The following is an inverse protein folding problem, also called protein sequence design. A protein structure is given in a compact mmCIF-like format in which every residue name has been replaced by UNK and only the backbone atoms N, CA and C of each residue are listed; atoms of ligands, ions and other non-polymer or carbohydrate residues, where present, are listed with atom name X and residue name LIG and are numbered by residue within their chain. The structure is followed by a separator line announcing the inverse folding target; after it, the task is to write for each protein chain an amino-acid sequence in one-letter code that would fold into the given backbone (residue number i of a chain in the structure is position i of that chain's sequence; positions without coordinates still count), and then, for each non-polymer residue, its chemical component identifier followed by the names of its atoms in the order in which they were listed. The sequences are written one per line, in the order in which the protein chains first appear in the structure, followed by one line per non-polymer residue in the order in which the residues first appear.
data_IF_722489007892
#
_entry.id   IF_722489007892
#
_cell.length_a   1.000
_cell.length_b   1.000
_cell.length_c   1.000
_cell.angle_alpha   90.00
_cell.angle_beta   90.00
_cell.angle_gamma   90.00
#
_symmetry.space_group_name_H-M   'P 1'
#
loop_
_entity.id
_entity.type
_entity.pdbx_description
1 polymer ?
#
# COMPACT_ATOMS: atom_id res chain seq x y z
N UNK A 1 47.80 53.01 -7.69
CA UNK A 1 47.60 52.20 -6.53
C UNK A 1 46.12 51.48 -6.18
N UNK A 2 46.00 50.87 -7.20
CA UNK A 2 45.66 49.54 -6.75
C UNK A 2 44.54 49.16 -5.57
N UNK A 3 43.71 48.45 -6.36
CA UNK A 3 42.68 48.00 -5.20
C UNK A 3 41.29 47.90 -5.98
N UNK A 4 41.45 46.20 -6.68
CA UNK A 4 40.46 45.58 -7.53
C UNK A 4 39.97 44.86 -6.00
N UNK A 5 38.62 44.83 -6.29
CA UNK A 5 38.30 43.87 -5.16
C UNK A 5 37.21 43.18 -6.32
N UNK A 6 37.25 41.86 -6.40
CA UNK A 6 36.43 41.21 -6.93
C UNK A 6 35.57 40.35 -6.20
N UNK A 7 34.37 40.35 -6.37
CA UNK A 7 32.74 39.95 -6.05
C UNK A 7 32.63 38.75 -6.77
N UNK A 8 33.04 37.68 -5.70
CA UNK A 8 32.52 36.48 -6.23
C UNK A 8 31.07 35.92 -5.89
N UNK A 9 30.25 36.31 -6.66
CA UNK A 9 28.81 35.11 -6.47
C UNK A 9 29.29 33.82 -6.20
N UNK A 10 28.66 33.49 -5.25
CA UNK A 10 28.23 32.34 -4.82
C UNK A 10 26.46 32.00 -5.27
N UNK A 11 26.58 30.97 -6.30
CA UNK A 11 25.65 30.72 -6.70
C UNK A 11 25.11 29.72 -5.65
N UNK A 12 23.95 29.48 -5.31
CA UNK A 12 23.34 28.77 -4.43
C UNK A 12 22.83 27.78 -4.93
N UNK A 13 23.16 26.65 -4.97
CA UNK A 13 22.30 25.46 -5.77
C UNK A 13 21.61 24.99 -4.34
N UNK A 14 20.07 24.71 -4.65
CA UNK A 14 18.86 24.97 -4.06
C UNK A 14 18.96 22.89 -4.39
N UNK A 15 19.65 22.17 -3.15
CA UNK A 15 18.97 20.96 -3.31
C UNK A 15 17.47 20.74 -2.83
N UNK A 16 17.18 20.57 -3.93
CA UNK A 16 15.18 19.67 -3.49
C UNK A 16 16.02 18.74 -2.75
N UNK A 17 15.00 18.72 -1.46
CA UNK A 17 15.11 17.50 -0.28
C UNK A 17 13.83 16.92 -1.02
N UNK A 18 13.99 15.74 -1.68
CA UNK A 18 12.91 14.99 -1.54
C UNK A 18 12.70 14.28 -0.34
N UNK A 19 11.73 14.69 0.66
CA UNK A 19 11.32 14.48 1.94
C UNK A 19 10.57 13.00 1.79
N UNK A 20 11.91 11.97 1.81
CA UNK A 20 11.26 10.65 1.87
C UNK A 20 10.40 10.27 3.47
N UNK A 21 9.23 9.92 2.93
CA UNK A 21 8.14 9.53 3.98
C UNK A 21 8.87 8.06 4.59
N UNK A 22 8.45 8.74 5.78
CA UNK A 22 9.09 7.43 7.37
C UNK A 22 8.52 6.32 7.40
N UNK A 23 8.87 5.24 7.14
CA UNK A 23 8.32 3.94 6.77
C UNK A 23 8.19 3.33 5.35
N UNK A 24 8.63 4.37 4.44
CA UNK A 24 8.36 3.77 2.68
C UNK A 24 10.02 3.87 2.98
N UNK A 25 10.39 2.23 3.40
CA UNK A 25 11.63 2.06 2.31
C UNK A 25 11.94 1.92 1.45
N UNK A 26 12.33 2.30 0.42
CA UNK A 26 12.66 2.07 -0.48
C UNK A 26 12.41 -0.06 -0.90
N UNK A 27 11.65 -0.06 -1.66
CA UNK A 27 11.63 -1.53 -2.46
C UNK A 27 12.66 -2.01 -2.60
N UNK A 28 13.14 -3.36 -1.58
CA UNK A 28 14.21 -3.81 -2.56
C UNK A 28 14.42 -4.36 -4.07
N UNK A 29 12.89 -4.59 -4.46
CA UNK A 29 12.22 -5.06 -5.24
C UNK A 29 11.81 -3.49 -6.05
N UNK A 30 12.61 -3.24 -7.65
CA UNK A 30 12.14 -1.71 -8.31
C UNK A 30 11.09 -2.28 -9.37
N UNK A 31 10.50 -1.56 -9.62
CA UNK A 31 9.52 -0.87 -10.61
C UNK A 31 9.81 -1.78 -12.09
N UNK A 32 11.01 -2.02 -12.11
CA UNK A 32 11.61 -3.22 -13.34
C UNK A 32 11.02 -4.09 -13.52
N UNK A 33 10.72 -5.09 -12.36
CA UNK A 33 10.15 -6.19 -12.17
C UNK A 33 8.69 -6.10 -10.87
N UNK A 34 7.49 -5.34 -11.89
CA UNK A 34 6.01 -4.94 -11.59
C UNK A 34 5.32 -5.61 -10.95
N UNK A 35 6.03 -7.49 -10.85
CA UNK A 35 5.19 -8.62 -10.17
C UNK A 35 5.72 -8.59 -8.48
N UNK A 36 7.17 -8.77 -8.91
CA UNK A 36 7.54 -8.83 -7.37
C UNK A 36 7.25 -7.43 -6.80
N UNK A 37 7.08 -6.70 -7.09
CA UNK A 37 6.77 -5.08 -6.63
C UNK A 37 5.52 -5.46 -5.75
N UNK A 38 4.18 -5.97 -6.61
CA UNK A 38 2.54 -5.94 -6.60
C UNK A 38 2.83 -7.36 -4.97
N UNK A 39 3.89 -8.43 -5.05
CA UNK A 39 4.21 -9.10 -3.98
C UNK A 39 4.50 -8.42 -2.81
N UNK A 40 5.65 -7.74 -2.88
CA UNK A 40 6.14 -7.11 -1.86
C UNK A 40 5.31 -6.17 -1.15
N UNK A 41 4.09 -5.30 -1.82
CA UNK A 41 3.22 -5.00 -1.55
C UNK A 41 2.38 -5.75 -0.50
N UNK A 42 2.26 -7.09 -0.78
CA UNK A 42 1.31 -8.07 0.11
C UNK A 42 1.90 -8.09 1.33
N UNK A 43 2.95 -8.23 1.46
CA UNK A 43 4.23 -8.67 2.75
C UNK A 43 3.85 -7.04 3.65
N UNK A 44 3.40 -5.78 3.00
CA UNK A 44 3.48 -4.83 3.98
C UNK A 44 1.75 -4.84 4.31
N UNK A 45 0.80 -5.40 3.53
CA UNK A 45 -0.34 -5.86 3.71
C UNK A 45 -0.15 -6.09 5.45
N UNK A 46 -0.16 -7.74 4.84
CA UNK A 46 0.44 -8.28 6.07
C UNK A 46 1.03 -8.12 7.13
N UNK A 47 2.11 -7.16 7.12
CA UNK A 47 2.88 -6.54 8.43
C UNK A 47 1.83 -5.94 8.96
N UNK A 48 1.14 -4.55 7.74
CA UNK A 48 0.26 -3.63 9.18
C UNK A 48 -0.90 -4.25 9.73
N UNK A 49 -1.22 -5.55 8.55
CA UNK A 49 -2.82 -6.29 9.71
C UNK A 49 -2.15 -7.36 11.19
N UNK A 50 -0.38 -7.48 10.62
CA UNK A 50 -0.36 -7.80 12.18
C UNK A 50 0.03 -6.52 13.02
N UNK A 51 0.22 -5.89 12.57
CA UNK A 51 0.24 -4.28 13.43
C UNK A 51 -0.76 -4.39 14.08
N UNK A 52 -1.77 -4.07 13.55
CA UNK A 52 -3.32 -3.73 13.96
C UNK A 52 -3.61 -5.09 14.85
N UNK A 53 -3.42 -6.57 14.78
CA UNK A 53 -4.14 -7.03 15.53
C UNK A 53 -2.73 -7.18 17.24
N UNK A 54 -1.84 -6.28 16.84
CA UNK A 54 -1.01 -6.51 17.91
C UNK A 54 -1.36 -5.34 18.92
N UNK A 55 -2.28 -3.97 18.09
CA UNK A 55 -2.76 -2.95 18.55
C UNK A 55 -3.84 -3.40 19.39
N UNK A 56 -4.88 -3.99 18.78
CA UNK A 56 -5.87 -4.33 19.52
C UNK A 56 -5.51 -5.54 20.50
N UNK A 57 -4.39 -6.43 20.87
CA UNK A 57 -4.06 -7.28 21.96
C UNK A 57 -3.60 -6.38 22.84
N UNK A 58 -2.39 -5.07 22.47
CA UNK A 58 -2.29 -3.79 23.49
C UNK A 58 -2.91 -3.66 24.28
N UNK A 59 -4.16 -2.61 23.62
CA UNK A 59 -4.85 -2.45 24.32
C UNK A 59 -5.82 -2.86 25.64
N UNK A 60 -6.06 -4.53 25.35
CA UNK A 60 -6.14 -4.73 26.27
C UNK A 60 -5.68 -4.89 27.68
N UNK A 61 -4.36 -4.79 27.57
CA UNK A 61 -3.77 -4.86 28.73
C UNK A 61 -3.29 -3.54 29.20
N UNK A 62 -3.48 -2.06 28.52
CA UNK A 62 -2.91 -0.75 28.61
C UNK A 62 -4.10 -0.22 27.77
N UNK A 63 -3.49 1.42 28.80
CA UNK A 63 -4.10 2.67 28.21
C UNK A 63 -3.83 2.99 26.90
N UNK A 64 -4.62 3.57 26.45
CA UNK A 64 -3.66 4.23 25.04
C UNK A 64 -2.91 5.02 25.26
N UNK A 65 -1.67 4.86 25.30
CA UNK A 65 -0.68 5.76 24.87
C UNK A 65 -0.02 6.25 24.15
N UNK A 66 0.45 7.03 23.70
CA UNK A 66 1.01 7.24 22.38
C UNK A 66 1.60 6.36 21.20
N UNK A 67 2.45 5.00 22.19
CA UNK A 67 2.72 4.04 20.80
C UNK A 67 1.41 3.35 20.38
N UNK A 68 0.70 3.19 21.09
CA UNK A 68 -0.87 2.98 20.48
C UNK A 68 -1.68 3.91 19.74
N UNK A 69 -1.45 5.27 19.74
CA UNK A 69 -1.69 5.87 18.83
C UNK A 69 -0.53 6.38 17.50
N UNK A 70 0.38 5.83 17.57
CA UNK A 70 1.65 5.42 16.78
C UNK A 70 1.09 4.32 15.62
N UNK A 71 0.78 3.54 16.37
CA UNK A 71 0.36 1.81 15.72
C UNK A 71 -0.56 2.58 14.74
N UNK A 72 -1.80 2.99 15.48
CA UNK A 72 -3.14 3.47 14.86
C UNK A 72 -2.74 4.27 13.34
N UNK A 73 -1.91 5.29 13.67
CA UNK A 73 -1.29 6.29 12.51
C UNK A 73 -0.76 5.60 11.60
N UNK A 74 0.21 4.52 11.99
CA UNK A 74 0.93 4.13 10.90
C UNK A 74 0.33 2.48 10.17
N UNK A 75 -0.64 1.90 10.97
CA UNK A 75 -2.24 1.66 9.58
C UNK A 75 -2.53 2.24 9.30
N UNK A 76 -3.37 3.65 9.26
CA UNK A 76 -4.04 4.11 8.86
C UNK A 76 -3.12 4.73 7.84
N UNK A 77 -1.73 5.26 7.80
CA UNK A 77 -1.13 5.92 6.88
C UNK A 77 -1.44 4.96 5.74
N UNK A 78 -0.31 3.08 5.58
CA UNK A 78 -0.52 2.50 5.11
C UNK A 78 -1.70 2.00 3.82
N UNK A 79 -3.07 2.15 4.95
CA UNK A 79 -4.37 2.15 4.10
C UNK A 79 -4.88 2.89 3.16
N UNK A 80 -4.60 4.38 4.11
CA UNK A 80 -5.02 5.45 3.17
C UNK A 80 -4.47 5.36 2.09
N UNK A 81 -3.50 5.21 1.84
CA UNK A 81 -2.38 5.55 0.79
C UNK A 81 -1.27 4.81 -0.30
N UNK A 82 -1.28 3.41 0.20
CA UNK A 82 -0.08 2.61 -0.15
C UNK A 82 -1.35 1.46 -0.81
N UNK A 83 -2.07 0.95 -0.43
CA UNK A 83 -3.12 -0.07 -0.48
C UNK A 83 -3.96 -0.09 -1.52
N UNK A 84 -4.35 1.64 -1.64
CA UNK A 84 -5.28 2.08 -2.69
C UNK A 84 -4.00 1.91 -4.09
N UNK A 85 -3.01 1.97 -4.01
CA UNK A 85 -2.09 2.30 -4.96
C UNK A 85 -1.90 0.83 -5.57
N UNK A 86 -2.17 -0.27 -4.95
CA UNK A 86 -1.80 -1.39 -5.21
C UNK A 86 -3.00 -1.94 -5.87
N UNK A 87 -3.97 -2.29 -5.14
CA UNK A 87 -5.18 -2.36 -5.96
C UNK A 87 -5.59 -1.72 -7.39
N UNK A 88 -4.96 -0.61 -7.68
CA UNK A 88 -4.95 0.23 -9.18
C UNK A 88 -4.19 -0.10 -9.70
N UNK A 89 -2.99 -0.91 -9.25
CA UNK A 89 -2.29 -1.69 -10.15
C UNK A 89 -2.54 -2.89 -10.71
N UNK A 90 -2.88 -3.71 -9.95
CA UNK A 90 -3.86 -4.55 -10.63
C UNK A 90 -5.17 -4.50 -11.27
N UNK A 91 -5.98 -3.33 -10.78
CA UNK A 91 -7.29 -3.45 -11.46
C UNK A 91 -6.26 -2.93 -13.41
N UNK A 92 -5.95 -1.86 -13.45
CA UNK A 92 -5.09 -1.27 -14.77
C UNK A 92 -4.46 -2.46 -15.42
N UNK A 93 -3.39 -2.98 -14.80
CA UNK A 93 -2.17 -3.75 -15.87
C UNK A 93 -2.80 -5.24 -16.18
N UNK A 94 -3.00 -6.42 -14.48
CA UNK A 94 -3.37 -7.61 -14.22
C UNK A 94 -4.51 -7.58 -14.62
N UNK A 95 -5.60 -7.29 -14.31
CA UNK A 95 -7.11 -7.76 -14.36
C UNK A 95 -7.70 -7.30 -15.35
N UNK A 96 -7.41 -6.00 -15.86
CA UNK A 96 -7.63 -6.01 -17.51
C UNK A 96 -6.99 -6.50 -18.62
N UNK A 97 -5.90 -6.69 -18.31
CA UNK A 97 -5.62 -8.01 -18.70
C UNK A 97 -6.07 -9.62 -19.16
N UNK A 98 -6.12 -9.79 -18.09
CA UNK A 98 -6.63 -11.65 -17.99
C UNK A 98 -8.13 -11.01 -17.99
N UNK A 99 -9.25 -10.26 -18.07
CA UNK A 99 -10.29 -10.33 -18.29
C UNK A 99 -10.57 -10.00 -20.19
N UNK A 100 -9.81 -9.41 -20.79
CA UNK A 100 -9.78 -9.43 -22.00
C UNK A 100 -9.21 -10.82 -23.17
N UNK A 101 -8.12 -10.87 -22.26
CA UNK A 101 -7.20 -12.64 -22.53
C UNK A 101 -7.12 -13.89 -22.20
N UNK A 102 -7.69 -13.96 -20.79
CA UNK A 102 -7.69 -14.66 -19.72
C UNK A 102 -8.50 -16.40 -20.11
N UNK A 103 -8.33 -16.76 -19.79
CA UNK A 103 -9.11 -18.22 -19.82
C UNK A 103 -10.80 -17.91 -18.79
N UNK A 104 -11.89 -18.54 -19.16
CA UNK A 104 -12.94 -18.63 -18.11
C UNK A 104 -12.79 -18.77 -16.61
N UNK A 105 -11.94 -19.69 -16.66
CA UNK A 105 -11.51 -19.42 -14.91
C UNK A 105 -11.23 -18.38 -14.58
N UNK A 106 -9.96 -18.13 -14.97
CA UNK A 106 -9.06 -17.07 -14.41
C UNK A 106 -10.13 -15.62 -14.91
N UNK A 107 -10.88 -15.68 -15.48
CA UNK A 107 -11.43 -13.89 -15.46
C UNK A 107 -12.39 -14.54 -14.49
N UNK A 108 -13.22 -15.45 -14.31
CA UNK A 108 -13.88 -15.77 -13.04
C UNK A 108 -13.41 -15.25 -11.94
N UNK A 109 -11.94 -15.50 -11.40
CA UNK A 109 -11.39 -15.10 -10.07
C UNK A 109 -11.04 -13.67 -10.28
N UNK A 110 -10.77 -13.35 -11.49
CA UNK A 110 -10.75 -11.53 -11.66
C UNK A 110 -11.63 -11.03 -10.81
N UNK A 111 -12.52 -11.64 -11.12
CA UNK A 111 -13.95 -10.60 -11.49
C UNK A 111 -14.25 -10.87 -9.21
N UNK A 112 -13.92 -11.51 -9.23
CA UNK A 112 -14.81 -12.26 -7.60
C UNK A 112 -13.40 -10.95 -6.66
N UNK A 113 -11.97 -11.25 -7.13
CA UNK A 113 -11.03 -9.84 -6.69
C UNK A 113 -11.59 -8.57 -6.53
N UNK A 114 -11.91 -8.38 -7.83
CA UNK A 114 -12.85 -6.97 -8.17
C UNK A 114 -13.89 -6.58 -7.16
N UNK A 115 -14.49 -7.50 -6.97
CA UNK A 115 -15.46 -7.44 -5.58
C UNK A 115 -14.61 -7.54 -4.36
N UNK A 116 -14.11 -8.25 -4.24
CA UNK A 116 -13.46 -8.18 -2.88
C UNK A 116 -12.51 -6.93 -2.80
N UNK A 117 -11.73 -6.07 -3.56
CA UNK A 117 -11.55 -4.81 -3.62
C UNK A 117 -12.34 -3.64 -3.06
N UNK A 118 -14.12 -4.18 -3.71
CA UNK A 118 -14.67 -3.34 -2.97
C UNK A 118 -15.24 -3.28 -1.93
N UNK A 119 -15.64 -4.42 -1.33
CA UNK A 119 -15.96 -5.02 0.25
C UNK A 119 -14.74 -4.50 0.66
N UNK A 120 -13.18 -4.55 0.55
CA UNK A 120 -11.97 -4.12 1.06
C UNK A 120 -12.44 -2.32 1.58
N UNK A 121 -12.68 -2.19 0.57
CA UNK A 121 -12.72 -0.50 0.77
C UNK A 121 -13.98 0.09 1.70
N UNK A 122 -14.92 -0.73 1.33
CA UNK A 122 -16.04 -0.66 2.04
C UNK A 122 -15.91 -1.03 4.17
N UNK A 123 -14.92 -1.98 4.35
CA UNK A 123 -14.79 -2.33 5.63
C UNK A 123 -13.84 -1.70 6.03
N UNK A 124 -12.56 -0.97 4.97
CA UNK A 124 -11.84 0.16 5.23
C UNK A 124 -12.56 1.28 6.04
N UNK A 125 -13.67 1.94 5.50
CA UNK A 125 -13.89 3.40 5.84
C UNK A 125 -14.37 2.99 7.59
N UNK A 126 -14.87 1.38 7.72
CA UNK A 126 -15.38 1.72 9.00
C UNK A 126 -14.31 1.17 10.27
N UNK A 127 -13.39 0.56 9.61
CA UNK A 127 -11.86 -0.02 10.47
C UNK A 127 -11.20 1.12 10.70
N UNK A 128 -10.92 2.53 9.47
CA UNK A 128 -10.80 3.88 9.46
C UNK A 128 -11.17 4.58 10.40
N UNK A 129 -12.37 4.86 9.97
CA UNK A 129 -13.21 5.60 11.69
C UNK A 129 -12.66 5.20 12.92
N UNK A 130 -12.27 3.83 13.57
CA UNK A 130 -11.96 3.76 14.16
C UNK A 130 -10.21 3.83 14.97
N UNK A 131 -10.23 3.64 13.77
CA UNK A 131 -8.29 3.57 14.25
C UNK A 131 -7.97 5.52 14.30
N UNK A 132 -8.75 5.91 13.66
CA UNK A 132 -8.78 7.52 13.62
C UNK A 132 -9.04 8.50 15.05
N UNK A 133 -10.15 7.63 15.34
CA UNK A 133 -10.57 8.45 16.57
C UNK A 133 -9.77 7.38 18.04
N UNK A 134 -8.82 6.63 17.60
CA UNK A 134 -7.94 6.12 18.57
C UNK A 134 -6.92 6.99 18.49
N UNK A 135 -6.42 7.36 17.33
CA UNK A 135 -4.94 8.10 16.38
C UNK A 135 -5.05 9.31 17.31
N UNK A 136 -6.45 10.18 17.22
CA UNK A 136 -6.93 11.36 17.67
C UNK A 136 -7.41 11.15 19.28
N UNK A 137 -6.80 10.38 19.82
CA UNK A 137 -7.63 10.60 21.50
C UNK A 137 -8.95 10.31 21.73
N UNK A 138 -9.83 10.28 20.79
CA UNK A 138 -11.56 10.62 20.94
C UNK A 138 -11.74 9.25 22.26
N UNK A 139 -10.95 7.90 21.45
CA UNK A 139 -11.07 6.84 22.50
C UNK A 139 -9.99 6.06 22.55
N UNK A 140 -9.68 5.52 24.05
CA UNK A 140 -8.89 4.92 24.54
C UNK A 140 -8.26 3.57 24.46
N UNK A 141 -9.92 3.09 23.78
CA UNK A 141 -9.97 1.66 23.88
C UNK A 141 -10.81 0.56 23.05
N UNK A 142 -10.67 0.48 22.24
CA UNK A 142 -11.83 -0.84 21.22
C UNK A 142 -12.89 -1.80 22.52
N UNK A 143 -14.06 -1.38 21.77
CA UNK A 143 -15.18 -2.28 22.50
C UNK A 143 -15.06 -3.72 21.45
N UNK A 144 -15.36 -4.95 22.06
CA UNK A 144 -15.66 -6.08 21.59
C UNK A 144 -16.47 -5.81 19.90
N UNK A 145 -17.39 -5.00 19.65
CA UNK A 145 -17.76 -4.21 18.39
C UNK A 145 -16.92 -3.88 17.87
N UNK A 146 -16.04 -2.77 18.02
CA UNK A 146 -14.98 -2.18 17.41
C UNK A 146 -13.82 -3.55 16.79
N UNK A 147 -13.90 -4.57 17.97
CA UNK A 147 -12.58 -5.44 17.46
C UNK A 147 -13.14 -6.41 16.66
N UNK A 148 -14.19 -6.42 16.20
CA UNK A 148 -14.79 -7.22 15.50
C UNK A 148 -15.04 -6.65 14.01
N UNK A 149 -15.26 -4.93 14.09
CA UNK A 149 -15.35 -4.56 12.57
C UNK A 149 -13.80 -4.30 12.00
N UNK A 150 -12.47 -4.60 13.10
CA UNK A 150 -11.43 -4.58 12.73
C UNK A 150 -10.48 -5.94 12.07
N UNK A 151 -11.36 -6.79 12.64
CA UNK A 151 -10.99 -8.25 12.04
C UNK A 151 -11.99 -8.78 11.18
N UNK A 152 -13.01 -8.30 11.26
CA UNK A 152 -13.55 -8.58 9.53
C UNK A 152 -13.39 -7.63 8.39
N UNK A 153 -12.56 -6.84 8.50
CA UNK A 153 -11.53 -5.95 7.71
C UNK A 153 -10.12 -6.80 7.44
N UNK A 154 -9.69 -7.04 7.75
CA UNK A 154 -8.53 -7.87 8.74
C UNK A 154 -8.88 -9.45 7.32
N UNK A 155 -10.00 -9.76 8.17
CA UNK A 155 -10.18 -11.40 7.09
C UNK A 155 -10.38 -11.17 5.83
N UNK A 156 -10.28 -10.08 5.25
CA UNK A 156 -10.73 -10.06 3.83
C UNK A 156 -9.73 -10.32 3.35
N UNK A 157 -8.33 -10.18 3.64
CA UNK A 157 -7.02 -10.13 3.07
C UNK A 157 -6.63 -11.74 2.30
N UNK A 158 -6.22 -12.91 3.16
CA UNK A 158 -5.58 -13.55 3.41
C UNK A 158 -5.96 -14.91 2.01
N UNK A 159 -7.18 -15.15 1.83
CA UNK A 159 -7.83 -15.39 0.41
C UNK A 159 -7.37 -15.00 -0.98
N UNK A 160 -7.34 -14.19 -0.56
CA UNK A 160 -7.67 -13.03 -1.77
C UNK A 160 -5.91 -12.69 -2.32
N UNK A 161 -4.88 -12.27 -1.41
CA UNK A 161 -3.73 -12.45 -1.49
C UNK A 161 -3.31 -13.56 -2.47
N UNK A 162 -3.45 -15.04 -1.48
CA UNK A 162 -2.82 -16.33 -2.37
C UNK A 162 -3.70 -16.34 -3.63
N UNK A 163 -4.86 -15.56 -3.79
CA UNK A 163 -5.41 -15.75 -4.91
C UNK A 163 -4.49 -15.41 -6.42
N UNK A 164 -4.12 -14.07 -5.99
CA UNK A 164 -3.79 -13.45 -6.64
C UNK A 164 -2.05 -13.94 -7.00
N UNK A 165 -1.55 -14.02 -5.95
CA UNK A 165 -0.24 -14.71 -6.06
C UNK A 165 -0.29 -16.70 -6.51
N UNK A 166 -0.87 -17.15 -6.27
CA UNK A 166 -1.32 -18.62 -6.86
C UNK A 166 -1.57 -18.60 -8.33
N UNK A 167 -2.54 -17.61 -8.76
CA UNK A 167 -3.58 -17.77 -9.76
C UNK A 167 -3.45 -17.21 -10.68
N UNK A 168 -3.58 -15.51 -10.25
CA UNK A 168 -4.06 -14.22 -11.17
C UNK A 168 -2.78 -13.48 -11.76
N UNK A 169 -1.55 -13.76 -10.65
CA UNK A 169 -0.54 -13.45 -11.38
C UNK A 169 0.55 -14.27 -12.00
N UNK A 170 0.60 -15.18 -12.05
CA UNK A 170 0.98 -15.93 -12.94
C UNK A 170 0.30 -16.99 -14.58
N UNK A 171 -0.60 -16.57 -14.56
CA UNK A 171 -1.56 -16.44 -15.64
C UNK A 171 -1.40 -15.05 -16.24
N UNK A 172 -0.97 -14.14 -15.53
CA UNK A 172 -0.85 -12.42 -15.78
C UNK A 172 0.62 -12.69 -16.90
N UNK A 173 1.77 -13.16 -16.13
CA UNK A 173 2.87 -13.02 -16.61
C UNK A 173 3.10 -14.27 -17.60
N UNK A 174 2.60 -14.75 -17.94
CA UNK A 174 2.47 -15.30 -19.04
C UNK A 174 2.23 -14.77 -20.52
N UNK A 175 1.21 -14.04 -20.33
CA UNK A 175 0.30 -13.26 -21.32
C UNK A 175 1.19 -12.06 -21.54
N UNK A 176 2.16 -11.47 -20.41
CA UNK A 176 2.82 -10.11 -21.10
C UNK A 176 3.98 -10.40 -21.81
N UNK A 177 4.66 -9.36 -22.45
CA UNK A 177 5.57 -9.56 -23.38
C UNK A 177 6.89 -8.75 -22.57
N UNK A 178 8.47 -8.70 -22.85
CA UNK A 178 8.93 -7.59 -22.10
C UNK A 178 8.41 -6.43 -22.32
N UNK A 179 8.41 -6.04 -23.21
CA UNK A 179 7.90 -4.59 -23.38
C UNK A 179 6.62 -4.39 -22.60
N UNK A 180 5.56 -4.80 -22.86
CA UNK A 180 4.32 -4.47 -22.04
C UNK A 180 4.25 -4.30 -20.30
N UNK A 181 5.57 -5.33 -19.85
CA UNK A 181 6.35 -5.57 -18.62
C UNK A 181 6.93 -4.21 -17.86
N UNK A 182 7.45 -3.38 -18.75
CA UNK A 182 8.32 -2.47 -18.83
C UNK A 182 6.94 -1.16 -18.89
N UNK A 183 6.50 -1.33 -19.15
CA UNK A 183 5.41 -0.44 -19.49
C UNK A 183 4.48 -0.24 -18.19
N UNK A 184 4.45 -1.66 -17.87
CA UNK A 184 3.62 -1.58 -16.40
C UNK A 184 4.29 -0.95 -15.50
N UNK A 185 5.74 -1.30 -15.02
CA UNK A 185 6.44 -1.07 -14.61
C UNK A 185 7.06 0.86 -14.42
N UNK A 186 7.06 1.13 -15.57
CA UNK A 186 7.05 3.00 -15.83
C UNK A 186 6.22 3.53 -15.17
N UNK A 187 4.66 3.00 -15.06
CA UNK A 187 3.41 3.84 -15.33
C UNK A 187 2.95 3.63 -13.74
N UNK A 188 3.47 2.58 -13.26
CA UNK A 188 3.43 2.31 -11.63
C UNK A 188 4.42 3.36 -10.90
N UNK A 189 5.47 3.43 -11.62
CA UNK A 189 6.71 4.33 -10.57
C UNK A 189 6.03 5.37 -11.53
N UNK A 190 4.96 5.65 -12.11
CA UNK A 190 4.95 7.31 -12.69
C UNK A 190 3.81 7.93 -11.42
N UNK A 191 2.79 6.77 -11.52
CA UNK A 191 1.73 7.24 -10.32
C UNK A 191 2.03 7.83 -9.27
N UNK A 192 3.33 6.58 -8.51
CA UNK A 192 3.85 6.86 -7.34
C UNK A 192 4.76 8.64 -7.35
N UNK A 193 4.68 8.56 -8.21
CA UNK A 193 5.30 10.01 -8.35
C UNK A 193 7.26 10.25 -8.16
N UNK A 194 8.06 8.62 -8.52
CA UNK A 194 9.24 8.48 -8.05
C UNK A 194 9.98 9.00 -9.78
N UNK A 195 10.47 10.22 -9.54
CA UNK A 195 11.49 10.09 -10.31
C UNK A 195 12.69 9.69 -11.19
N UNK A 196 13.18 9.33 -12.07
CA UNK A 196 14.51 8.35 -12.15
C UNK A 196 15.88 9.50 -11.59
#
# INVERSE_FOLDING_TARGET
MDGSHNSGSKGGSSKSSSVALPGFGTPAVGFDTPFEMLEACHERVERSLDLLARLCSYLHDHTCDDTARQAARDVLRYFDLAAPLHHEDEELHVFALLLARGSAAVVAQVRQLQADHTRMGERWQAARALLLALAEGRQTAFSAADEAVLAGFAAGYSAHIRTEEDVVYPAARVLLGPQEMQRMGQEMRRRRGAVD
#
